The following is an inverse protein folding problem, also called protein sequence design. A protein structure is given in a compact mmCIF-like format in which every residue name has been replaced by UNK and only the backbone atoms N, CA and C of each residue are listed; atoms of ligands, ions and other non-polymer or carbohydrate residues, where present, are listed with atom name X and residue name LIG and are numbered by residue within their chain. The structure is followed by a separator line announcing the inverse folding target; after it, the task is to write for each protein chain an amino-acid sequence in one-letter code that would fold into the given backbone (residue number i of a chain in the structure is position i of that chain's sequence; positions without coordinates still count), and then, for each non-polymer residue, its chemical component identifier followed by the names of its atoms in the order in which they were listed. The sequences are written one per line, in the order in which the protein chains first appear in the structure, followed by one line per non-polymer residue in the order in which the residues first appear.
data_IF_263559392943
#
_entry.id   IF_263559392943
#
_cell.length_a   1.000
_cell.length_b   1.000
_cell.length_c   1.000
_cell.angle_alpha   90.00
_cell.angle_beta   90.00
_cell.angle_gamma   90.00
#
_symmetry.space_group_name_H-M   'P 1'
#
loop_
_entity.id
_entity.type
_entity.pdbx_description
1 polymer ?
#
# COMPACT_ATOMS: atom_id res chain seq x y z
N UNK A 1 6.20 -5.18 16.11
CA UNK A 1 7.02 -5.52 17.77
C UNK A 1 7.95 -4.50 17.88
N UNK A 2 8.82 -3.77 16.97
CA UNK A 2 10.00 -2.67 17.33
C UNK A 2 9.33 -1.18 17.59
N UNK A 3 8.25 -1.02 17.24
CA UNK A 3 7.78 0.45 16.45
C UNK A 3 7.16 0.22 17.71
N UNK A 4 5.86 -0.53 17.94
CA UNK A 4 5.09 -0.83 19.48
C UNK A 4 6.22 -0.46 20.68
N UNK A 5 7.16 -1.33 20.91
CA UNK A 5 8.01 -1.15 21.73
C UNK A 5 8.38 0.45 22.45
N UNK A 6 9.55 0.78 20.84
CA UNK A 6 9.77 2.04 21.16
C UNK A 6 8.58 3.14 21.47
N UNK A 7 7.47 2.97 21.21
CA UNK A 7 5.68 3.79 21.40
C UNK A 7 5.65 3.64 23.36
N UNK A 8 6.00 2.38 23.59
CA UNK A 8 5.63 2.29 25.21
C UNK A 8 7.12 2.70 25.99
N UNK A 9 7.99 2.98 25.48
CA UNK A 9 9.16 3.75 26.48
C UNK A 9 8.85 4.92 26.17
N UNK A 10 8.14 5.90 25.20
CA UNK A 10 8.31 7.12 24.76
C UNK A 10 9.12 7.77 23.89
N UNK A 11 9.75 6.21 23.53
CA UNK A 11 10.97 7.04 22.00
C UNK A 11 9.88 7.49 21.43
N UNK A 12 9.01 8.88 21.18
CA UNK A 12 8.56 9.25 19.98
C UNK A 12 9.72 9.20 18.64
N UNK A 13 10.87 9.75 18.75
CA UNK A 13 11.51 10.39 17.37
C UNK A 13 12.31 9.04 16.98
N UNK A 14 12.32 7.89 17.56
CA UNK A 14 12.88 6.81 17.16
C UNK A 14 11.95 6.01 16.46
N UNK A 15 10.64 5.79 17.02
CA UNK A 15 9.21 5.27 16.58
C UNK A 15 9.17 6.35 15.24
N UNK A 16 8.87 7.68 15.07
CA UNK A 16 8.55 7.74 13.58
C UNK A 16 9.85 7.30 12.62
N UNK A 17 11.01 7.19 13.09
CA UNK A 17 12.11 6.32 12.10
C UNK A 17 11.91 5.08 11.80
N UNK A 18 11.42 4.53 12.95
CA UNK A 18 11.10 3.03 12.31
C UNK A 18 9.51 2.62 12.08
N UNK A 19 8.62 3.95 11.74
CA UNK A 19 8.09 3.73 11.09
C UNK A 19 7.79 3.26 9.68
N UNK A 20 7.05 2.44 8.86
CA UNK A 20 7.22 2.35 7.83
C UNK A 20 8.13 1.23 6.89
N UNK A 21 8.98 0.99 8.50
CA UNK A 21 10.28 0.54 8.11
C UNK A 21 10.33 -1.13 7.92
N UNK A 22 9.26 -1.93 8.13
CA UNK A 22 8.53 -3.14 8.24
C UNK A 22 8.61 -3.61 6.83
N UNK A 23 7.30 -2.78 6.24
CA UNK A 23 7.52 -2.71 4.95
C UNK A 23 8.35 -2.41 3.88
N UNK A 24 8.97 -1.81 4.29
CA UNK A 24 10.52 -2.07 2.95
C UNK A 24 11.47 -3.23 3.37
N UNK A 25 11.27 -4.21 3.94
CA UNK A 25 11.87 -4.88 4.72
C UNK A 25 11.02 -6.56 3.99
N UNK A 26 9.66 -6.08 4.08
CA UNK A 26 9.15 -7.49 3.59
C UNK A 26 9.08 -7.43 1.82
N UNK A 27 9.16 -6.19 1.76
CA UNK A 27 9.44 -5.90 0.57
C UNK A 27 10.98 -6.23 -0.69
N UNK A 28 11.62 -5.77 0.22
CA UNK A 28 12.89 -5.16 -0.26
C UNK A 28 13.24 -3.67 -1.15
N UNK A 29 11.63 -3.00 -1.12
CA UNK A 29 11.81 -1.78 -1.68
C UNK A 29 11.95 -0.56 -0.81
N UNK A 30 12.40 0.97 -1.69
CA UNK A 30 12.68 1.60 -1.24
C UNK A 30 10.94 2.62 -1.03
N UNK A 31 11.01 3.63 0.13
CA UNK A 31 9.87 4.59 0.43
C UNK A 31 8.91 4.62 -0.46
N UNK A 32 9.49 5.52 -1.45
CA UNK A 32 8.76 5.91 -2.45
C UNK A 32 7.82 5.00 -3.85
N UNK A 33 8.08 3.17 -3.65
CA UNK A 33 7.51 2.26 -4.23
C UNK A 33 6.58 1.18 -3.25
N UNK A 34 6.48 1.83 -2.33
CA UNK A 34 5.42 1.04 -1.09
C UNK A 34 4.30 1.36 -1.30
N UNK A 35 3.80 2.13 -1.86
CA UNK A 35 2.24 2.18 -2.17
C UNK A 35 1.86 1.88 -3.46
N UNK A 36 2.97 1.20 -4.45
CA UNK A 36 2.55 0.69 -5.72
C UNK A 36 2.57 -1.10 -5.18
N UNK A 37 3.71 -1.59 -3.88
CA UNK A 37 3.53 -3.29 -3.84
C UNK A 37 2.82 -3.45 -2.84
N UNK A 38 1.63 -2.43 -1.86
CA UNK A 38 0.58 -2.40 -1.63
C UNK A 38 -0.25 -2.95 -2.03
N UNK A 39 -0.35 -2.82 -3.48
CA UNK A 39 -1.46 -3.70 -4.63
C UNK A 39 -1.29 -4.93 -4.80
N UNK A 40 -2.00 -6.03 -5.29
CA UNK A 40 -1.87 -7.58 -5.11
C UNK A 40 -1.38 -7.46 -6.43
N UNK A 41 -0.75 -8.59 -6.50
CA UNK A 41 0.13 -9.34 -7.53
C UNK A 41 1.52 -8.19 -7.94
N UNK A 42 1.07 -7.11 -7.63
CA UNK A 42 2.77 -6.36 -8.09
C UNK A 42 4.12 -6.97 -6.90
N UNK A 43 5.13 -7.55 -7.44
CA UNK A 43 6.29 -7.56 -6.93
C UNK A 43 7.37 -6.58 -7.21
N UNK A 44 8.40 -6.58 -5.81
CA UNK A 44 8.99 -5.06 -5.90
C UNK A 44 9.91 -4.84 -7.25
N UNK A 45 10.02 -5.79 -8.08
CA UNK A 45 10.76 -5.62 -9.07
C UNK A 45 10.16 -5.12 -10.41
N UNK A 46 8.61 -5.28 -10.30
CA UNK A 46 7.81 -4.92 -11.68
C UNK A 46 7.61 -3.50 -10.59
N UNK A 47 7.11 -3.06 -9.40
CA UNK A 47 7.23 -1.77 -9.28
C UNK A 47 7.97 -0.50 -9.33
N UNK A 48 9.57 -1.17 -9.69
CA UNK A 48 10.72 -0.13 -10.16
C UNK A 48 10.41 -0.03 -11.48
N UNK A 49 9.98 -0.65 -12.15
CA UNK A 49 9.85 -0.23 -13.46
C UNK A 49 8.61 0.36 -13.90
N UNK A 50 7.03 0.27 -13.04
CA UNK A 50 6.18 1.20 -13.45
C UNK A 50 7.25 2.77 -12.55
N UNK A 51 7.84 2.89 -11.49
CA UNK A 51 8.37 3.87 -10.49
C UNK A 51 9.29 4.51 -12.28
N UNK A 52 10.24 3.38 -12.95
CA UNK A 52 11.05 4.48 -13.79
C UNK A 52 10.37 4.51 -14.92
N UNK A 53 8.99 4.13 -15.98
CA UNK A 53 7.83 4.68 -16.72
C UNK A 53 6.96 5.87 -15.71
N UNK A 54 7.55 6.54 -14.33
CA UNK A 54 6.88 7.53 -13.66
C UNK A 54 5.82 7.58 -13.24
N UNK A 55 4.68 5.87 -12.98
CA UNK A 55 3.87 5.68 -12.77
C UNK A 55 4.51 5.23 -11.02
N UNK A 56 4.06 6.17 -10.25
CA UNK A 56 4.85 6.33 -8.65
C UNK A 56 3.59 5.42 -7.49
N UNK A 57 2.03 5.93 -8.11
CA UNK A 57 1.04 6.25 -7.37
C UNK A 57 -0.10 5.35 -7.40
N UNK A 58 -1.11 4.69 -6.96
CA UNK A 58 -2.13 3.56 -7.57
C UNK A 58 -3.17 4.61 -8.07
N UNK A 59 -2.82 5.43 -7.79
CA UNK A 59 -4.10 6.62 -8.54
C UNK A 59 -3.72 7.01 -9.64
N UNK A 60 -2.26 6.78 -10.19
CA UNK A 60 -1.63 7.51 -11.66
C UNK A 60 -2.13 5.69 -11.96
N UNK A 61 -1.83 4.60 -11.52
CA UNK A 61 -1.84 3.28 -12.32
C UNK A 61 -3.22 3.20 -12.54
N UNK A 62 -4.10 3.40 -12.41
CA UNK A 62 -5.56 3.18 -12.35
C UNK A 62 -6.23 4.08 -13.23
N UNK A 63 -5.38 5.20 -13.90
CA UNK A 63 -5.65 5.90 -14.90
C UNK A 63 -5.20 6.12 -16.05
N UNK A 64 -4.02 5.33 -15.52
CA UNK A 64 -3.13 4.96 -16.70
C UNK A 64 -3.87 4.12 -17.68
N UNK A 65 -3.79 4.18 -18.93
CA UNK A 65 -4.16 3.63 -20.23
C UNK A 65 -3.48 2.04 -20.42
N UNK A 66 -4.18 1.22 -20.80
CA UNK A 66 -3.85 -0.20 -20.86
C UNK A 66 -2.56 -0.41 -21.98
N UNK A 67 -2.13 0.33 -22.67
CA UNK A 67 -1.36 0.08 -23.65
C UNK A 67 -0.10 0.68 -23.15
N UNK A 68 -0.12 1.46 -22.13
CA UNK A 68 1.11 1.81 -21.61
C UNK A 68 1.85 0.86 -20.52
N UNK A 69 0.84 0.72 -19.70
CA UNK A 69 0.81 -0.62 -18.52
C UNK A 69 1.54 -1.90 -19.48
N UNK A 70 0.90 -2.39 -20.35
CA UNK A 70 1.72 -3.23 -21.16
C UNK A 70 2.94 -3.39 -21.77
N UNK A 71 3.20 -2.42 -21.64
CA UNK A 71 4.60 -2.13 -22.58
C UNK A 71 5.16 -2.12 -21.45
N UNK A 72 5.47 -1.56 -20.11
CA UNK A 72 6.14 -1.76 -19.45
C UNK A 72 6.12 -2.74 -18.31
N UNK A 73 4.90 -3.86 -18.30
CA UNK A 73 4.94 -4.98 -18.23
C UNK A 73 6.04 -6.24 -18.95
N UNK A 74 5.82 -5.81 -20.43
CA UNK A 74 6.84 -6.52 -21.38
C UNK A 74 7.87 -6.32 -20.94
N UNK A 75 8.55 -5.39 -20.67
CA UNK A 75 10.16 -4.69 -20.53
C UNK A 75 10.45 -5.98 -19.15
N UNK A 76 9.37 -6.45 -17.82
CA UNK A 76 10.05 -6.83 -16.75
C UNK A 76 10.40 -8.14 -16.76
N UNK A 77 9.02 -8.69 -17.81
CA UNK A 77 9.09 -10.52 -18.20
C UNK A 77 10.48 -11.27 -18.08
N UNK A 78 10.71 -11.63 -17.00
CA UNK A 78 12.06 -12.59 -17.01
C UNK A 78 12.04 -13.76 -18.01
N UNK A 79 13.09 -13.24 -19.17
CA UNK A 79 13.29 -14.47 -20.07
C UNK A 79 13.04 -15.88 -19.69
N UNK A 80 12.03 -16.43 -19.96
CA UNK A 80 11.17 -18.21 -20.00
C UNK A 80 11.73 -18.82 -21.47
N UNK A 81 12.42 -19.54 -21.33
CA UNK A 81 12.65 -20.66 -22.87
C UNK A 81 11.25 -20.79 -23.04
N UNK A 82 10.78 -20.67 -23.95
CA UNK A 82 9.78 -20.88 -24.99
C UNK A 82 9.76 -22.51 -25.12
N UNK A 83 8.93 -23.68 -24.53
CA UNK A 83 8.41 -24.70 -24.92
C UNK A 83 6.55 -24.22 -25.24
N UNK A 84 6.25 -24.36 -26.77
CA UNK A 84 5.15 -24.51 -27.27
C UNK A 84 3.99 -23.32 -26.55
N UNK A 85 4.24 -22.84 -25.47
CA UNK A 85 3.47 -21.63 -24.81
C UNK A 85 3.02 -19.96 -25.49
N UNK A 86 1.85 -20.50 -26.07
CA UNK A 86 1.17 -19.06 -26.96
C UNK A 86 1.68 -18.06 -26.62
N UNK A 87 2.49 -17.05 -26.19
CA UNK A 87 2.34 -16.01 -25.74
C UNK A 87 2.09 -15.50 -24.04
N UNK A 88 1.26 -16.52 -23.33
CA UNK A 88 1.63 -16.38 -21.92
C UNK A 88 2.30 -16.21 -20.85
N UNK A 89 2.41 -15.40 -20.29
CA UNK A 89 3.42 -15.19 -19.06
C UNK A 89 2.89 -14.87 -18.01
N UNK A 90 3.57 -15.09 -16.87
CA UNK A 90 3.25 -14.96 -15.33
C UNK A 90 3.71 -13.27 -15.00
N UNK A 91 2.40 -12.67 -15.32
CA UNK A 91 2.97 -11.31 -15.18
C UNK A 91 2.67 -11.01 -13.71
N UNK A 92 1.65 -11.42 -13.03
CA UNK A 92 1.57 -11.24 -12.03
C UNK A 92 2.02 -12.23 -10.47
N UNK A 93 2.33 -11.90 -9.33
CA UNK A 93 2.64 -12.69 -8.20
C UNK A 93 1.04 -13.42 -8.01
N UNK A 94 1.84 -14.40 -7.52
CA UNK A 94 0.60 -15.82 -7.35
C UNK A 94 -0.48 -16.34 -8.32
N UNK A 95 -0.11 -15.74 -9.75
CA UNK A 95 -1.28 -15.77 -10.81
C UNK A 95 -1.06 -16.97 -11.37
N UNK A 96 -2.04 -17.57 -12.32
CA UNK A 96 -1.73 -18.29 -13.63
C UNK A 96 -0.83 -17.62 -14.55
N UNK A 97 -0.91 -18.18 -16.05
CA UNK A 97 -0.47 -17.82 -17.07
C UNK A 97 -1.65 -16.79 -17.40
N UNK A 98 -1.27 -15.77 -18.05
CA UNK A 98 -2.01 -14.91 -18.31
C UNK A 98 -1.70 -14.09 -19.80
N UNK A 99 -2.52 -13.46 -20.73
CA UNK A 99 -2.06 -12.81 -21.54
C UNK A 99 -2.03 -11.35 -21.30
N UNK A 100 -1.00 -10.41 -21.43
CA UNK A 100 -0.53 -8.94 -21.08
C UNK A 100 -1.79 -8.26 -21.09
N UNK A 101 -2.32 -8.17 -22.48
CA UNK A 101 -3.70 -7.47 -22.23
C UNK A 101 -4.63 -7.44 -20.71
N UNK A 102 -4.83 -8.90 -20.28
CA UNK A 102 -5.72 -9.23 -19.10
C UNK A 102 -4.42 -8.86 -17.63
N UNK A 103 -3.77 -9.05 -17.87
CA UNK A 103 -2.45 -8.68 -16.35
C UNK A 103 -3.02 -7.45 -16.15
N UNK A 104 -2.94 -6.28 -17.40
CA UNK A 104 -3.18 -4.92 -17.34
C UNK A 104 -4.62 -4.64 -16.81
N UNK A 105 -5.54 -4.81 -17.32
CA UNK A 105 -6.78 -4.93 -16.87
C UNK A 105 -7.09 -5.46 -15.48
N UNK A 106 -6.46 -6.82 -15.21
CA UNK A 106 -6.56 -6.89 -13.86
C UNK A 106 -5.64 -5.96 -12.89
N UNK A 107 -3.97 -5.02 -13.10
CA UNK A 107 -3.60 -4.32 -12.46
C UNK A 107 -4.91 -3.37 -12.59
N UNK A 108 -5.03 -2.75 -13.54
CA UNK A 108 -6.39 -1.44 -13.25
C UNK A 108 -7.61 -1.22 -12.11
N UNK A 109 -8.09 -3.03 -12.40
CA UNK A 109 -9.09 -3.47 -11.51
C UNK A 109 -8.63 -3.28 -9.86
N UNK A 110 -7.57 -3.96 -9.84
CA UNK A 110 -6.64 -3.64 -8.79
C UNK A 110 -6.67 -2.66 -7.76
N UNK A 111 -5.83 -2.16 -8.39
CA UNK A 111 -5.52 -0.38 -8.06
C UNK A 111 -6.63 -0.04 -7.88
N UNK A 112 -7.95 0.41 -8.27
CA UNK A 112 -8.95 0.86 -8.01
C UNK A 112 -9.72 0.24 -6.72
N UNK A 113 -9.83 -1.02 -6.45
CA UNK A 113 -9.99 -1.73 -5.55
C UNK A 113 -9.27 -1.17 -3.78
N UNK A 114 -7.94 -1.02 -4.51
CA UNK A 114 -6.76 -0.49 -3.20
C UNK A 114 -7.38 0.81 -2.93
N UNK A 115 -7.67 1.97 -3.93
CA UNK A 115 -7.69 2.95 -3.34
C UNK A 115 -9.40 2.96 -2.83
N UNK A 116 -10.31 2.38 -3.66
CA UNK A 116 -11.38 2.23 -2.41
C UNK A 116 -11.39 2.20 -1.32
N UNK A 117 -10.33 0.61 -0.63
CA UNK A 117 -10.28 0.35 -0.04
C UNK A 117 -9.53 1.41 1.03
N UNK A 118 -8.81 1.79 0.62
CA UNK A 118 -8.01 2.87 1.65
C UNK A 118 -8.72 4.07 1.94
N UNK A 119 -9.56 4.61 0.95
CA UNK A 119 -10.34 5.31 1.18
C UNK A 119 -11.49 5.56 1.99
N UNK A 120 -11.58 4.16 1.97
CA UNK A 120 -12.80 3.63 3.37
C UNK A 120 -12.02 3.65 4.50
N UNK A 121 -10.93 2.91 4.65
CA UNK A 121 -9.96 3.04 5.98
C UNK A 121 -10.20 4.54 6.25
N UNK A 122 -9.72 5.33 5.66
CA UNK A 122 -9.44 6.78 6.48
C UNK A 122 -10.86 7.50 6.56
N UNK A 123 -11.85 6.66 6.28
CA UNK A 123 -13.36 7.42 6.70
C UNK A 123 -13.05 6.93 8.13
N UNK A 124 -13.02 5.73 8.18
CA UNK A 124 -13.45 4.79 9.22
C UNK A 124 -12.58 5.43 10.35
N UNK A 125 -11.18 5.88 10.31
CA UNK A 125 -9.82 5.78 10.92
C UNK A 125 -10.64 7.05 11.73
N UNK A 126 -11.52 8.30 10.81
CA UNK A 126 -11.43 9.66 11.02
C UNK A 126 -12.83 9.31 12.45
N UNK A 127 -13.60 8.50 11.91
CA UNK A 127 -14.76 8.70 12.59
C UNK A 127 -13.98 8.21 14.08
N UNK A 128 -13.43 7.23 14.22
CA UNK A 128 -12.61 6.92 15.30
C UNK A 128 -12.17 7.95 16.30
N UNK A 129 -11.04 8.66 15.59
CA UNK A 129 -10.24 9.60 16.00
C UNK A 129 -11.29 10.45 16.78
N UNK A 130 -12.69 10.91 15.98
CA UNK A 130 -13.91 12.07 16.23
C UNK A 130 -14.44 11.45 17.52
N UNK A 131 -14.56 10.45 17.69
CA UNK A 131 -15.24 9.38 19.13
C UNK A 131 -14.14 9.68 20.09
N UNK A 132 -12.97 9.25 19.96
CA UNK A 132 -11.80 9.50 21.02
C UNK A 132 -11.82 10.87 21.56
N UNK A 133 -11.27 11.63 20.66
CA UNK A 133 -11.85 13.07 21.16
C UNK A 133 -13.14 13.89 22.02
N UNK A 134 -14.31 13.62 21.78
CA UNK A 134 -15.59 13.80 22.23
C UNK A 134 -15.77 13.01 23.02
N UNK A 135 -15.45 11.45 23.14
CA UNK A 135 -14.89 11.10 24.47
C UNK A 135 -14.38 11.94 25.77
N UNK A 136 -12.64 12.05 25.53
CA UNK A 136 -12.07 13.01 26.25
C UNK A 136 -12.98 14.12 26.60
N UNK A 137 -13.10 15.01 25.62
CA UNK A 137 -13.62 16.14 26.11
C UNK A 137 -14.78 16.23 26.89
N UNK A 138 -15.31 15.02 26.84
CA UNK A 138 -17.02 14.54 28.13
C UNK A 138 -16.29 14.10 29.42
N UNK A 139 -15.07 13.03 29.13
CA UNK A 139 -14.40 13.12 30.55
C UNK A 139 -13.84 14.37 30.83
N UNK A 140 -13.28 15.10 30.35
CA UNK A 140 -12.85 16.29 30.47
C UNK A 140 -13.88 17.28 31.35
N UNK A 141 -14.81 17.55 30.45
CA UNK A 141 -15.92 18.13 31.43
C UNK A 141 -16.59 17.04 32.63
N UNK A 142 -16.64 16.06 33.03
CA UNK A 142 -17.28 15.51 33.84
C UNK A 142 -15.78 15.48 34.76
N UNK A 143 -14.82 15.53 34.41
CA UNK A 143 -13.22 15.51 35.82
C UNK A 143 -13.09 17.03 36.88
N UNK A 144 -14.13 17.86 36.05
CA UNK A 144 -14.09 19.43 36.59
C UNK A 144 -15.07 19.11 37.90
N UNK A 145 -15.45 17.79 38.17
CA UNK A 145 -17.05 18.41 39.72
C UNK A 145 -15.77 17.35 40.56
N UNK A 146 -14.43 16.92 40.35
CA UNK A 146 -14.06 16.05 41.43
C UNK A 146 -12.49 16.51 41.95
N UNK A 147 -12.74 18.29 41.95
CA UNK A 147 -12.12 18.85 42.99
C UNK A 147 -12.42 19.70 44.32
N UNK A 148 -12.89 19.02 45.21
CA UNK A 148 -13.30 19.06 46.45
C UNK A 148 -12.23 18.54 47.60
N UNK A 149 -11.60 19.75 48.28
CA UNK A 149 -10.92 19.52 49.30
C UNK A 149 -11.23 19.48 50.58
N UNK A 150 -10.60 17.89 51.60
CA UNK A 150 -10.80 18.06 52.52
C UNK A 150 -9.40 17.39 53.62
#
# INVERSE_FOLDING_TARGET
MIVTFCERLGWTYLRSVLDGFSERLTFGVRKDLTELVQIEGIDGMRARAFHNAKITTAAVLATTPLNDITKILRSVVPFVRRDNNEGMNRWLAGEGLMTDTEAAQQLIKRARNHISSSIKYDILKSDSTLLKSRLLAYFRKTKLIRCLPQ
#
